data_IF_494908277043
#
_entry.id   IF_494908277043
#
_cell.length_a   1.000
_cell.length_b   1.000
_cell.length_c   1.000
_cell.angle_alpha   90.00
_cell.angle_beta   90.00
_cell.angle_gamma   90.00
#
_symmetry.space_group_name_H-M   'P 1'
#
loop_
_entity.id
_entity.type
_entity.pdbx_description
1 polymer ?
#
# COMPACT_ATOMS: atom_id res chain seq x y z
N UNK A 1 6.26 -24.58 5.31
CA UNK A 1 6.61 -23.98 6.50
C UNK A 1 6.83 -22.25 5.83
N UNK A 2 5.96 -21.76 6.64
CA UNK A 2 5.89 -20.16 6.66
C UNK A 2 6.76 -20.09 7.51
N UNK A 3 7.86 -18.89 7.21
CA UNK A 3 9.02 -18.80 8.47
C UNK A 3 8.17 -17.39 8.87
N UNK A 4 7.66 -17.54 10.12
CA UNK A 4 7.81 -16.29 10.91
C UNK A 4 8.93 -15.75 11.08
N UNK A 5 8.98 -14.56 10.58
CA UNK A 5 9.85 -13.96 10.06
C UNK A 5 9.67 -12.80 11.26
N UNK A 6 10.76 -13.15 12.18
CA UNK A 6 10.80 -12.10 13.42
C UNK A 6 11.31 -10.60 12.47
N UNK A 7 9.95 -9.73 12.81
CA UNK A 7 9.72 -8.36 12.50
C UNK A 7 10.58 -7.77 13.32
N UNK A 8 11.99 -7.48 12.67
CA UNK A 8 13.50 -7.04 13.32
C UNK A 8 12.47 -5.37 13.52
N UNK A 9 11.91 -5.49 14.26
CA UNK A 9 11.72 -3.50 15.08
C UNK A 9 12.90 -3.28 15.38
N UNK A 10 13.04 -2.12 14.79
CA UNK A 10 14.76 -0.87 15.16
C UNK A 10 13.81 0.51 16.15
N UNK A 11 14.55 0.89 16.81
CA UNK A 11 14.32 2.26 17.97
C UNK A 11 14.76 3.19 16.63
N UNK A 12 14.03 3.95 15.98
CA UNK A 12 14.46 5.17 15.55
C UNK A 12 13.59 6.78 15.91
N UNK A 13 14.79 7.25 16.23
CA UNK A 13 14.45 8.71 16.50
C UNK A 13 13.49 9.69 15.49
N UNK A 14 12.55 10.02 15.65
CA UNK A 14 11.57 10.72 14.45
C UNK A 14 11.13 12.17 15.68
N UNK A 15 11.27 12.79 14.46
CA UNK A 15 10.81 14.48 14.76
C UNK A 15 9.08 14.52 15.12
N UNK A 16 8.69 14.86 16.01
CA UNK A 16 7.15 14.84 16.25
C UNK A 16 6.67 16.29 17.14
N UNK A 17 5.57 17.06 16.67
CA UNK A 17 4.77 18.16 16.78
C UNK A 17 4.68 17.74 18.69
N UNK A 18 5.05 18.64 19.38
CA UNK A 18 5.17 18.74 20.93
C UNK A 18 3.64 18.55 21.55
N UNK A 19 2.95 19.16 20.87
CA UNK A 19 0.99 19.35 21.35
C UNK A 19 0.33 18.02 20.59
N UNK A 20 0.67 17.49 19.85
CA UNK A 20 0.15 16.38 18.93
C UNK A 20 0.64 15.14 19.98
N UNK A 21 1.66 15.01 20.84
CA UNK A 21 2.51 14.12 21.75
C UNK A 21 1.40 13.97 22.72
N UNK A 22 1.10 15.26 22.94
CA UNK A 22 0.23 15.84 24.19
C UNK A 22 -1.08 15.31 24.22
N UNK A 23 -1.76 15.34 23.16
CA UNK A 23 -3.10 15.06 23.04
C UNK A 23 -2.78 13.22 22.96
N UNK A 24 -1.86 12.76 21.81
CA UNK A 24 -1.93 11.23 21.86
C UNK A 24 -1.57 10.63 23.00
N UNK A 25 -1.17 11.14 24.11
CA UNK A 25 -0.74 10.57 25.72
C UNK A 25 -2.13 10.76 26.51
N UNK A 26 -2.88 11.82 26.02
CA UNK A 26 -3.98 12.12 26.86
C UNK A 26 -5.14 11.29 26.22
N UNK A 27 -5.18 10.85 25.01
CA UNK A 27 -5.93 9.69 24.78
C UNK A 27 -5.53 8.37 24.96
N UNK A 28 -4.44 7.71 25.32
CA UNK A 28 -3.45 6.77 25.60
C UNK A 28 -3.35 5.98 24.72
N UNK A 29 -2.67 6.82 23.55
CA UNK A 29 -2.98 5.96 22.04
C UNK A 29 -1.32 5.21 22.07
N UNK A 30 -1.15 4.08 21.86
CA UNK A 30 -0.31 3.52 21.23
C UNK A 30 0.64 4.09 20.58
N UNK A 31 1.96 5.12 20.73
CA UNK A 31 2.24 5.82 19.54
C UNK A 31 3.34 4.83 18.59
N UNK A 32 3.93 3.50 19.44
CA UNK A 32 4.65 3.32 18.41
C UNK A 32 3.84 1.66 17.47
N UNK A 33 2.29 1.47 17.60
CA UNK A 33 1.50 0.60 16.95
C UNK A 33 1.58 1.81 15.86
N UNK A 34 0.71 2.98 16.32
CA UNK A 34 -0.14 3.98 15.32
C UNK A 34 1.04 4.65 14.32
N UNK A 35 2.20 4.91 14.48
CA UNK A 35 3.34 5.39 14.01
C UNK A 35 3.97 4.49 12.78
N UNK A 36 3.76 2.97 13.80
CA UNK A 36 4.34 1.74 12.54
C UNK A 36 2.87 1.91 11.60
N UNK A 37 2.33 1.84 11.91
CA UNK A 37 0.91 1.26 10.72
C UNK A 37 0.67 2.52 9.87
N UNK A 38 0.54 3.64 10.50
CA UNK A 38 0.91 5.20 9.46
C UNK A 38 2.20 4.60 8.33
N UNK A 39 2.92 4.39 8.94
CA UNK A 39 4.66 4.24 7.96
C UNK A 39 4.22 3.17 7.14
N UNK A 40 3.59 2.21 7.44
CA UNK A 40 3.39 0.78 6.35
C UNK A 40 2.11 1.13 5.13
N UNK A 41 1.20 2.45 5.82
CA UNK A 41 0.22 2.42 4.64
C UNK A 41 1.53 3.84 3.92
N UNK A 42 2.08 4.67 4.15
CA UNK A 42 2.39 5.55 3.27
C UNK A 42 4.02 4.86 2.45
N UNK A 43 4.66 3.78 3.07
CA UNK A 43 5.56 3.26 2.39
C UNK A 43 4.68 2.19 0.65
N UNK A 44 3.72 1.31 1.53
CA UNK A 44 2.82 0.82 0.43
C UNK A 44 2.42 1.48 -0.55
N UNK A 45 1.61 3.02 -0.29
CA UNK A 45 1.18 3.72 -1.61
C UNK A 45 2.15 4.36 -2.51
N UNK A 46 3.47 5.00 -1.32
CA UNK A 46 4.68 5.13 -2.37
C UNK A 46 5.42 4.12 -3.13
N UNK A 47 5.29 2.70 -2.85
CA UNK A 47 5.62 1.73 -3.54
C UNK A 47 4.92 1.52 -4.47
N UNK A 48 3.35 1.42 -4.30
CA UNK A 48 2.80 1.48 -5.79
C UNK A 48 2.77 2.47 -6.52
N UNK A 49 2.51 3.93 -5.94
CA UNK A 49 3.12 4.82 -7.05
C UNK A 49 4.06 4.83 -7.72
N UNK A 50 5.38 4.12 -7.44
CA UNK A 50 6.66 4.18 -8.47
C UNK A 50 6.20 3.08 -9.03
N UNK A 51 5.59 1.95 -9.09
CA UNK A 51 5.21 0.55 -10.00
C UNK A 51 4.38 0.96 -11.11
N UNK A 52 3.39 1.68 -10.68
CA UNK A 52 2.45 2.47 -11.82
C UNK A 52 3.56 3.36 -12.72
N UNK A 53 4.18 4.16 -12.67
CA UNK A 53 4.97 4.53 -13.34
C UNK A 53 5.99 4.42 -13.71
N UNK A 54 6.52 3.26 -13.22
CA UNK A 54 7.56 2.33 -13.84
C UNK A 54 7.30 0.95 -14.93
N UNK A 55 5.82 1.07 -14.74
CA UNK A 55 4.93 -0.24 -15.32
C UNK A 55 4.00 0.67 -16.17
N UNK A 56 3.97 1.77 -16.42
CA UNK A 56 3.23 2.56 -17.42
C UNK A 56 2.99 2.16 -18.99
N UNK A 57 4.03 1.78 -19.30
CA UNK A 57 4.08 1.34 -21.01
C UNK A 57 3.53 -0.32 -21.08
N UNK A 58 3.69 -0.76 -20.25
CA UNK A 58 2.95 -2.19 -19.75
C UNK A 58 2.01 -2.04 -19.70
N UNK A 59 1.12 -1.46 -18.80
CA UNK A 59 0.02 -0.89 -18.59
C UNK A 59 -0.95 -0.33 -20.32
N UNK A 60 -0.90 0.56 -20.46
CA UNK A 60 -0.86 0.88 -21.90
C UNK A 60 -0.63 0.01 -22.62
N UNK A 61 0.26 -1.02 -23.07
CA UNK A 61 0.29 -1.67 -24.04
C UNK A 61 -0.87 -2.98 -24.14
N UNK A 62 -1.18 -3.28 -22.31
CA UNK A 62 -1.73 -3.92 -21.49
C UNK A 62 -3.53 -3.47 -22.18
N UNK A 63 -3.50 -2.10 -21.96
CA UNK A 63 -5.12 -1.49 -21.84
C UNK A 63 -5.30 -1.06 -23.81
N UNK A 64 -4.31 -1.09 -24.79
CA UNK A 64 -4.69 -0.90 -26.17
C UNK A 64 -4.94 -2.87 -26.47
N UNK A 65 -4.35 -3.58 -26.00
CA UNK A 65 -4.64 -5.00 -26.37
C UNK A 65 -5.83 -5.63 -25.58
N UNK A 66 -6.35 -4.76 -25.07
CA UNK A 66 -8.15 -5.26 -24.30
C UNK A 66 -8.71 -4.53 -25.36
N UNK A 67 -8.65 -3.26 -25.39
CA UNK A 67 -9.50 -2.35 -26.52
C UNK A 67 -9.69 -3.14 -28.27
N UNK A 68 -8.07 -4.07 -28.40
CA UNK A 68 -8.40 -4.46 -29.84
C UNK A 68 -8.82 -5.70 -29.82
N UNK A 69 -8.95 -6.60 -28.38
CA UNK A 69 -9.12 -7.80 -28.30
C UNK A 69 -10.51 -8.11 -27.25
N UNK A 70 -10.67 -7.25 -26.59
CA UNK A 70 -11.70 -7.33 -25.50
C UNK A 70 -11.32 -8.07 -24.59
N UNK A 71 -12.42 -8.39 -23.49
CA UNK A 71 -12.06 -8.95 -22.20
C UNK A 71 -12.73 -10.02 -22.35
N UNK A 72 -12.40 -11.34 -22.33
CA UNK A 72 -12.39 -12.50 -22.01
C UNK A 72 -14.03 -12.70 -20.61
N UNK A 73 -14.27 -11.30 -19.87
CA UNK A 73 -15.28 -11.15 -18.93
C UNK A 73 -16.46 -10.59 -19.76
N UNK A 74 -16.24 -9.45 -21.08
CA UNK A 74 -17.36 -9.10 -21.62
C UNK A 74 -17.70 -9.87 -22.55
N UNK A 75 -17.84 -11.32 -22.85
CA UNK A 75 -18.22 -12.62 -23.06
C UNK A 75 -19.02 -13.19 -22.13
N UNK A 76 -20.52 -12.88 -22.86
CA UNK A 76 -21.55 -13.57 -22.46
C UNK A 76 -21.59 -15.24 -22.21
N UNK A 77 -21.04 -15.82 -23.02
CA UNK A 77 -20.36 -16.93 -23.20
C UNK A 77 -19.81 -17.84 -21.69
N UNK A 78 -19.41 -17.01 -20.86
CA UNK A 78 -18.92 -17.62 -19.74
C UNK A 78 -19.14 -16.74 -18.38
N UNK A 79 -20.22 -16.50 -18.18
CA UNK A 79 -20.96 -16.09 -17.22
C UNK A 79 -20.32 -15.77 -15.90
N UNK A 80 -19.32 -15.01 -15.94
CA UNK A 80 -18.22 -14.80 -14.42
C UNK A 80 -19.38 -13.22 -13.98
N UNK A 81 -19.93 -13.16 -13.49
CA UNK A 81 -20.40 -11.89 -12.84
C UNK A 81 -19.88 -12.50 -10.86
#
# INVERSE_FOLDING_TARGET
>A
MRSHGIEKKRNTNVYLSADLLEQAKALELNLSVTLNRALEVAVKTRQRERWVEENRAGLEALNHFVEDNGLFSDDDRFGVL
#
